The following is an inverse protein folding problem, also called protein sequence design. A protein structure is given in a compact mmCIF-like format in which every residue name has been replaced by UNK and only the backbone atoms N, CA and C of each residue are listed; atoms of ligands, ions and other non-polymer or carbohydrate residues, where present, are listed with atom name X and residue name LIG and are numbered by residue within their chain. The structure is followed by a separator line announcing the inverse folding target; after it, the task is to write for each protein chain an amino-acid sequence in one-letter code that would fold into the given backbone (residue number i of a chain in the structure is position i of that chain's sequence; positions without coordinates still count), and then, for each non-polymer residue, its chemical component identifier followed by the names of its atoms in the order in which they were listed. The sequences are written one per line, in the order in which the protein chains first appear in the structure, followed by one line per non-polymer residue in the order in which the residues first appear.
data_IF_079199498888
#
_entry.id   IF_079199498888
#
_cell.length_a   1.000
_cell.length_b   1.000
_cell.length_c   1.000
_cell.angle_alpha   90.00
_cell.angle_beta   90.00
_cell.angle_gamma   90.00
#
_symmetry.space_group_name_H-M   'P 1'
#
loop_
_entity.id
_entity.type
_entity.pdbx_description
1 polymer ?
#
# COMPACT_ATOMS: atom_id res chain seq x y z
N UNK A 1 -20.81 -10.37 -4.61
CA UNK A 1 -20.78 -9.65 -5.55
C UNK A 1 -19.19 -9.59 -5.98
N UNK A 2 -18.68 -8.95 -7.30
CA UNK A 2 -17.48 -9.71 -7.88
C UNK A 2 -16.85 -8.62 -6.97
N UNK A 3 -15.39 -9.26 -6.48
CA UNK A 3 -14.37 -8.09 -6.05
C UNK A 3 -13.98 -7.31 -6.75
N UNK A 4 -14.29 -5.91 -6.37
CA UNK A 4 -13.38 -4.81 -6.91
C UNK A 4 -12.02 -4.87 -7.31
N UNK A 5 -11.28 -4.76 -8.15
CA UNK A 5 -10.37 -5.06 -8.98
C UNK A 5 -9.35 -3.64 -8.59
N UNK A 6 -8.46 -3.60 -7.60
CA UNK A 6 -7.79 -2.56 -7.49
C UNK A 6 -6.12 -2.30 -8.10
N UNK A 7 -6.01 -3.29 -8.89
CA UNK A 7 -4.83 -3.40 -9.56
C UNK A 7 -4.48 -1.86 -10.66
N UNK A 8 -5.07 -1.12 -11.04
CA UNK A 8 -4.61 0.05 -11.67
C UNK A 8 -3.97 0.64 -10.55
N UNK A 9 -4.88 0.80 -9.10
CA UNK A 9 -4.43 2.01 -8.27
C UNK A 9 -3.48 1.52 -7.49
N UNK A 10 -3.29 0.20 -7.56
CA UNK A 10 -1.75 -0.82 -6.59
C UNK A 10 -0.81 -0.16 -7.31
N UNK A 11 -0.79 -0.57 -8.96
CA UNK A 11 0.76 -0.12 -9.79
C UNK A 11 0.80 1.49 -9.84
N UNK A 12 -0.18 2.58 -9.61
CA UNK A 12 0.28 3.69 -9.18
C UNK A 12 0.94 4.11 -8.03
N UNK A 13 0.54 3.51 -7.07
CA UNK A 13 0.84 3.31 -5.62
C UNK A 13 2.54 3.11 -5.82
N UNK A 14 2.14 1.68 -6.68
CA UNK A 14 3.96 1.37 -6.50
C UNK A 14 4.73 2.31 -7.38
N UNK A 15 4.35 2.84 -8.41
CA UNK A 15 5.12 4.15 -9.38
C UNK A 15 5.36 5.36 -8.87
N UNK A 16 4.33 5.63 -7.70
CA UNK A 16 5.21 6.55 -6.78
C UNK A 16 5.87 6.33 -5.88
N UNK A 17 6.00 5.40 -5.10
CA UNK A 17 6.96 4.90 -4.35
C UNK A 17 7.68 4.26 -4.66
N UNK A 18 8.23 4.00 -5.88
CA UNK A 18 9.50 4.05 -6.85
C UNK A 18 10.40 5.10 -7.45
N UNK A 19 9.49 6.41 -7.63
CA UNK A 19 9.79 7.68 -7.47
C UNK A 19 10.16 8.23 -5.84
N UNK A 20 9.76 7.63 -5.44
CA UNK A 20 9.73 8.15 -3.64
C UNK A 20 11.60 7.64 -2.78
N UNK A 21 11.89 6.42 -3.75
CA UNK A 21 12.80 5.51 -3.21
C UNK A 21 14.26 6.11 -3.90
N UNK A 22 13.98 7.13 -5.30
CA UNK A 22 15.27 8.06 -5.57
C UNK A 22 15.20 9.20 -5.51
N UNK A 23 16.15 10.11 -6.15
CA UNK A 23 16.37 11.49 -5.90
C UNK A 23 14.68 12.27 -6.64
N UNK A 24 13.59 12.40 -5.74
CA UNK A 24 12.39 12.66 -6.31
C UNK A 24 12.70 14.45 -6.13
N UNK A 25 12.60 15.08 -7.32
CA UNK A 25 12.41 16.76 -7.25
C UNK A 25 10.02 17.01 -7.52
N UNK A 26 9.36 16.01 -7.22
CA UNK A 26 8.28 16.66 -7.80
C UNK A 26 7.81 16.59 -5.92
N UNK A 27 8.30 16.48 -5.16
CA UNK A 27 7.87 16.71 -3.66
C UNK A 27 8.86 17.14 -2.87
N UNK A 28 8.82 18.56 -2.61
CA UNK A 28 9.26 18.81 -1.55
C UNK A 28 9.55 18.34 -0.04
N UNK A 29 8.29 17.77 0.65
CA UNK A 29 8.60 16.53 1.46
C UNK A 29 7.77 15.20 1.16
N UNK A 30 8.34 14.24 1.79
CA UNK A 30 7.23 13.39 1.98
C UNK A 30 7.77 12.36 3.33
N UNK A 31 7.08 11.86 3.64
CA UNK A 31 6.77 10.56 4.47
C UNK A 31 6.10 9.12 4.07
N UNK A 32 6.59 7.96 3.38
CA UNK A 32 6.16 7.00 3.09
C UNK A 32 6.28 5.70 3.74
N UNK A 33 5.81 4.77 4.13
CA UNK A 33 5.68 3.06 4.48
C UNK A 33 5.30 2.41 3.25
N UNK A 34 5.91 0.76 3.38
CA UNK A 34 5.05 0.29 2.55
C UNK A 34 5.72 -1.15 3.13
N UNK A 35 4.42 -2.07 3.56
CA UNK A 35 4.88 -3.36 4.05
C UNK A 35 4.06 -4.44 3.11
N UNK A 36 4.93 -5.65 2.82
CA UNK A 36 4.53 -6.40 2.14
C UNK A 36 4.45 -7.97 2.83
N UNK A 37 3.31 -8.21 3.48
CA UNK A 37 3.23 -9.96 3.74
C UNK A 37 2.91 -10.52 2.88
N UNK A 38 4.10 -11.60 2.64
CA UNK A 38 3.82 -12.74 1.89
C UNK A 38 2.93 -13.85 1.98
N UNK A 39 2.52 -14.72 0.84
CA UNK A 39 2.25 -15.73 1.52
C UNK A 39 2.88 -16.99 1.77
N UNK A 40 4.30 -16.77 1.18
CA UNK A 40 5.66 -17.63 2.06
C UNK A 40 6.77 -16.88 3.59
N UNK A 41 8.12 -17.38 2.97
CA UNK A 41 8.60 -16.82 4.69
C UNK A 41 8.63 -15.83 4.71
N UNK A 42 8.89 -14.80 3.75
CA UNK A 42 9.28 -13.64 4.24
C UNK A 42 8.65 -12.36 4.01
N UNK A 43 8.55 -11.66 5.16
CA UNK A 43 7.82 -10.39 5.35
C UNK A 43 8.96 -9.32 5.08
N UNK A 44 8.17 -7.80 4.49
CA UNK A 44 9.15 -6.74 3.93
C UNK A 44 8.63 -5.23 4.43
N UNK A 45 9.90 -4.72 5.05
CA UNK A 45 9.00 -3.65 5.83
C UNK A 45 9.82 -2.69 5.39
N UNK A 46 9.22 -1.27 4.26
CA UNK A 46 9.89 -0.39 4.31
C UNK A 46 9.30 1.05 4.71
N UNK A 47 10.39 2.12 4.26
CA UNK A 47 9.89 2.96 5.00
C UNK A 47 10.91 4.59 4.09
N UNK A 48 10.91 5.58 4.23
CA UNK A 48 11.05 6.65 3.70
C UNK A 48 11.00 8.11 4.23
N UNK A 49 11.24 9.05 4.30
CA UNK A 49 11.17 10.41 4.74
C UNK A 49 11.89 11.09 4.17
N UNK A 50 11.57 12.41 3.44
CA UNK A 50 12.62 13.92 3.17
C UNK A 50 11.76 14.83 4.03
N UNK A 51 12.58 15.23 4.49
CA UNK A 51 11.74 17.08 5.21
C UNK A 51 12.56 18.48 4.14
N UNK A 52 12.98 17.88 2.56
CA UNK A 52 13.20 18.98 1.89
C UNK A 52 15.01 18.75 1.84
N UNK A 53 15.32 18.68 3.08
CA UNK A 53 17.26 19.15 2.89
C UNK A 53 17.30 17.62 3.05
N UNK A 54 16.85 16.55 3.89
CA UNK A 54 17.71 15.11 4.36
C UNK A 54 16.85 14.09 3.75
N UNK A 55 16.84 13.27 3.64
CA UNK A 55 16.38 12.34 3.35
C UNK A 55 17.00 10.92 4.42
N UNK A 56 15.92 10.22 4.41
CA UNK A 56 16.12 9.14 4.98
C UNK A 56 15.52 7.48 4.76
N UNK A 57 16.07 6.54 4.85
CA UNK A 57 15.28 5.59 3.93
C UNK A 57 15.56 4.06 4.53
N UNK A 58 15.05 3.09 5.03
CA UNK A 58 15.36 2.02 5.49
C UNK A 58 14.74 0.69 5.12
N UNK A 59 15.13 -0.34 4.73
CA UNK A 59 14.36 -1.30 4.11
C UNK A 59 14.79 -2.82 5.20
N UNK A 60 13.91 -3.21 5.59
CA UNK A 60 13.77 -4.40 6.26
C UNK A 60 13.33 -5.83 5.75
N UNK A 61 13.66 -7.10 5.56
CA UNK A 61 12.96 -8.24 5.57
C UNK A 61 13.10 -9.59 6.93
N UNK A 62 11.97 -10.20 7.44
CA UNK A 62 11.59 -10.51 8.20
C UNK A 62 11.79 -12.20 7.41
N UNK A 63 12.45 -12.69 8.18
CA UNK A 63 11.79 -14.30 7.89
C UNK A 63 10.77 -14.84 9.06
N UNK A 64 10.03 -15.51 8.62
CA UNK A 64 8.46 -15.94 9.31
C UNK A 64 8.94 -17.12 10.41
N UNK A 65 9.95 -17.94 10.07
CA UNK A 65 10.08 -18.97 9.79
C UNK A 65 11.46 -19.20 11.38
N UNK A 66 12.13 -17.95 11.46
CA UNK A 66 13.16 -17.91 12.78
C UNK A 66 13.44 -16.52 13.33
N UNK A 67 12.25 -16.08 12.65
CA UNK A 67 12.48 -14.26 13.13
C UNK A 67 13.69 -13.63 12.81
N UNK A 68 14.52 -14.24 12.21
CA UNK A 68 15.77 -13.05 11.30
C UNK A 68 15.10 -11.80 10.56
N UNK A 69 15.98 -10.89 10.72
CA UNK A 69 16.23 -9.49 10.28
C UNK A 69 17.04 -9.35 9.69
N UNK A 70 16.82 -9.21 8.28
CA UNK A 70 17.81 -8.77 7.10
C UNK A 70 17.82 -7.15 6.92
N UNK A 71 18.69 -6.33 6.87
CA UNK A 71 18.65 -5.08 6.22
C UNK A 71 18.95 -5.26 4.75
N UNK A 72 17.63 -4.76 4.12
CA UNK A 72 17.50 -4.20 2.50
C UNK A 72 17.86 -3.04 1.55
N UNK A 73 18.44 -2.91 0.60
CA UNK A 73 18.20 -1.86 -0.21
C UNK A 73 16.86 -1.44 -0.01
N UNK A 74 16.42 0.14 0.06
CA UNK A 74 14.86 0.95 0.02
C UNK A 74 14.59 0.66 -1.48
N UNK A 75 15.50 0.20 -2.42
CA UNK A 75 15.19 0.45 -3.85
C UNK A 75 14.51 -1.14 -3.93
N UNK A 76 14.88 -2.06 -3.67
CA UNK A 76 13.98 -3.25 -3.51
C UNK A 76 12.79 -3.46 -3.46
N UNK A 77 12.41 -2.15 -2.64
CA UNK A 77 10.44 -2.31 -2.58
C UNK A 77 9.63 -2.42 -3.44
N UNK A 78 10.30 -1.24 -4.93
CA UNK A 78 9.11 -1.39 -5.91
C UNK A 78 9.05 -2.95 -6.37
N UNK A 79 10.78 -3.58 -6.37
CA UNK A 79 11.07 -5.18 -6.66
C UNK A 79 10.13 -5.93 -6.10
N UNK A 80 9.78 -5.65 -4.60
CA UNK A 80 9.18 -6.39 -4.21
C UNK A 80 7.72 -6.60 -4.17
N UNK A 81 7.13 -5.20 -4.60
CA UNK A 81 5.66 -4.54 -4.63
C UNK A 81 5.49 -5.36 -6.07
N UNK A 82 6.19 -5.29 -7.24
CA UNK A 82 6.01 -5.99 -8.67
C UNK A 82 5.62 -7.70 -8.58
N UNK A 83 6.36 -8.25 -7.47
CA UNK A 83 5.83 -9.49 -6.44
C UNK A 83 4.44 -9.45 -6.33
N UNK A 84 4.08 -9.26 -5.49
CA UNK A 84 2.14 -8.53 -5.75
C UNK A 84 1.57 -8.60 -6.93
N UNK A 85 2.26 -7.59 -7.26
CA UNK A 85 1.40 -7.30 -8.06
C UNK A 85 1.38 -8.41 -9.69
N UNK A 86 1.43 -9.23 -9.19
CA UNK A 86 1.44 -10.95 -10.22
C UNK A 86 0.29 -11.44 -9.24
N UNK A 87 -0.11 -11.53 -8.50
CA UNK A 87 -1.53 -11.61 -7.93
C UNK A 87 -2.43 -11.79 -8.96
N UNK A 88 -3.17 -12.66 -8.71
CA UNK A 88 -4.34 -12.72 -10.21
C UNK A 88 -5.57 -11.90 -9.79
N UNK A 89 -5.99 -11.56 -8.86
CA UNK A 89 -6.92 -10.87 -7.98
C UNK A 89 -5.73 -10.19 -7.06
N UNK A 90 -6.63 -8.40 -7.25
CA UNK A 90 -5.99 -7.60 -6.06
C UNK A 90 -7.30 -6.60 -6.04
N UNK A 91 -7.74 -6.73 -4.58
CA UNK A 91 -8.96 -5.70 -4.50
C UNK A 91 -8.58 -4.91 -3.06
N UNK A 92 -8.92 -4.27 -2.51
CA UNK A 92 -8.38 -3.12 -1.49
C UNK A 92 -9.56 -3.92 0.37
N UNK A 93 -8.46 -3.66 1.35
CA UNK A 93 -9.60 -3.75 2.83
C UNK A 93 -10.47 -2.78 2.54
N UNK A 94 -11.52 -2.60 3.21
CA UNK A 94 -12.58 -2.02 3.55
C UNK A 94 -13.15 -2.14 4.67
N UNK A 95 -12.53 -2.53 5.90
CA UNK A 95 -13.04 -3.05 7.01
C UNK A 95 -12.68 -1.92 8.19
N UNK A 96 -12.95 -1.98 9.12
CA UNK A 96 -12.67 -1.27 10.54
C UNK A 96 -11.18 -0.58 10.90
N UNK A 97 -10.56 0.34 11.19
CA UNK A 97 -9.50 1.18 11.69
C UNK A 97 -8.40 0.05 12.60
N UNK A 98 -7.47 -0.82 11.73
CA UNK A 98 -6.58 -1.96 12.01
C UNK A 98 -5.13 -1.86 11.35
N UNK A 99 -4.11 -2.39 12.24
CA UNK A 99 -2.91 -2.36 11.77
C UNK A 99 -3.10 -3.68 10.60
N UNK A 100 -2.10 -3.42 9.26
CA UNK A 100 -1.67 -4.49 8.20
C UNK A 100 -1.66 -6.26 9.02
N UNK A 101 -0.90 -5.85 9.87
CA UNK A 101 -0.53 -7.32 10.89
C UNK A 101 -1.94 -7.60 11.47
N UNK A 102 -2.79 -7.15 12.25
CA UNK A 102 -3.76 -7.64 12.71
C UNK A 102 -5.20 -8.02 11.71
N UNK A 103 -5.37 -6.79 10.25
CA UNK A 103 -5.86 -7.69 9.15
C UNK A 103 -5.53 -8.65 8.73
N UNK A 104 -4.09 -9.10 8.54
CA UNK A 104 -3.52 -10.21 7.73
C UNK A 104 -4.18 -11.43 9.15
N UNK A 105 -3.79 -10.92 10.70
CA UNK A 105 -4.08 -12.40 11.44
C UNK A 105 -5.80 -12.46 11.24
N UNK A 106 -6.75 -11.22 10.88
CA UNK A 106 -8.10 -11.65 10.82
C UNK A 106 -8.67 -12.72 9.88
N UNK A 107 -7.75 -12.18 8.89
CA UNK A 107 -8.11 -13.11 7.74
C UNK A 107 -7.19 -14.50 7.60
N UNK A 108 -6.35 -14.63 8.37
CA UNK A 108 -5.90 -16.31 8.29
C UNK A 108 -7.14 -17.16 9.73
N UNK A 109 -7.48 -15.76 10.56
CA UNK A 109 -8.32 -16.70 11.60
C UNK A 109 -9.76 -16.97 10.70
N UNK A 110 -10.35 -16.32 10.25
CA UNK A 110 -11.22 -16.16 9.34
C UNK A 110 -11.43 -17.18 8.54
N UNK A 111 -9.93 -17.97 7.90
CA UNK A 111 -9.67 -18.95 6.86
C UNK A 111 -9.98 -20.29 7.07
N UNK A 112 -11.29 -20.51 7.65
CA UNK A 112 -11.54 -22.14 7.20
C UNK A 112 -11.32 -22.62 5.79
N UNK A 113 -11.51 -21.45 5.31
CA UNK A 113 -11.22 -22.24 3.67
C UNK A 113 -10.04 -21.29 3.19
N UNK A 114 -9.07 -22.39 2.47
CA UNK A 114 -7.53 -22.33 2.30
C UNK A 114 -7.40 -21.22 1.07
N UNK A 115 -7.64 -19.70 1.10
CA UNK A 115 -7.70 -18.74 0.29
C UNK A 115 -6.52 -18.04 0.42
N UNK A 116 -5.58 -17.97 1.73
CA UNK A 116 -3.99 -18.12 1.74
C UNK A 116 -3.65 -16.27 1.16
N UNK A 117 -4.21 -15.11 1.92
CA UNK A 117 -4.04 -13.82 1.09
C UNK A 117 -2.35 -13.63 1.22
N UNK A 118 -2.57 -12.60 0.35
CA UNK A 118 -1.03 -11.32 0.48
C UNK A 118 -1.72 -10.55 1.04
N UNK A 119 -0.83 -9.08 1.52
CA UNK A 119 -1.41 -8.38 2.02
C UNK A 119 -0.02 -6.92 1.62
N UNK A 120 -0.82 -6.08 0.64
CA UNK A 120 0.57 -4.47 0.41
C UNK A 120 0.35 -3.59 0.97
N UNK A 121 0.14 -3.20 2.43
CA UNK A 121 0.17 -2.02 3.07
C UNK A 121 0.92 -0.72 2.15
N UNK A 122 0.41 0.13 1.63
CA UNK A 122 1.04 1.67 1.33
C UNK A 122 0.59 2.87 2.48
N UNK A 123 1.27 3.07 2.42
CA UNK A 123 0.87 4.60 3.35
C UNK A 123 1.90 5.68 2.68
N UNK A 124 1.51 6.99 2.50
CA UNK A 124 2.03 7.94 1.58
C UNK A 124 1.57 9.45 2.05
N UNK A 125 2.44 10.22 2.61
CA UNK A 125 1.85 11.77 2.68
C UNK A 125 2.97 12.65 2.33
N UNK A 126 2.98 13.24 0.65
CA UNK A 126 3.23 13.87 0.06
C UNK A 126 3.07 15.31 -0.18
N UNK A 127 4.11 16.24 -0.32
CA UNK A 127 3.57 17.67 -0.10
C UNK A 127 4.49 18.16 -1.74
N UNK A 128 3.99 18.66 -2.57
CA UNK A 128 4.15 18.41 -4.25
C UNK A 128 5.39 19.64 -3.76
N UNK A 129 6.50 20.07 -4.93
CA UNK A 129 6.90 21.07 -5.08
C UNK A 129 5.73 22.25 -5.62
N UNK A 130 5.87 23.11 -5.50
CA UNK A 130 5.81 24.40 -6.46
C UNK A 130 6.07 24.44 -7.39
N UNK A 131 5.78 24.36 -8.68
CA UNK A 131 6.50 24.13 -9.76
C UNK A 131 5.27 25.40 -10.42
N UNK A 132 5.60 26.64 -10.65
CA UNK A 132 4.85 27.74 -10.87
C UNK A 132 4.73 27.67 -12.24
N UNK A 133 4.15 27.00 -13.11
CA UNK A 133 3.99 26.90 -14.18
C UNK A 133 2.80 26.17 -14.61
N UNK A 134 2.05 25.73 -13.92
CA UNK A 134 0.75 24.93 -14.16
C UNK A 134 -0.56 25.63 -13.05
N UNK A 135 -0.81 26.74 -12.59
CA UNK A 135 -1.56 27.02 -12.11
C UNK A 135 -1.39 28.66 -11.72
N UNK A 136 -1.94 30.08 -12.44
CA UNK A 136 -1.68 31.11 -12.42
C UNK A 136 -2.86 31.16 -11.05
N UNK A 137 -2.29 31.99 -10.01
CA UNK A 137 -2.81 32.76 -9.20
C UNK A 137 -3.01 32.05 -7.88
N UNK A 138 -2.37 32.15 -7.01
CA UNK A 138 -1.77 31.87 -5.30
C UNK A 138 -0.46 32.15 -5.30
N UNK A 139 -0.53 32.94 -3.96
CA UNK A 139 1.29 32.99 -3.47
C UNK A 139 0.82 31.23 -2.35
N UNK A 140 1.45 30.12 -3.40
CA UNK A 140 2.24 28.81 -3.12
C UNK A 140 1.47 28.28 -2.28
N UNK A 141 -0.16 27.51 -2.40
CA UNK A 141 -0.41 26.81 -1.69
C UNK A 141 0.26 25.89 -2.21
N UNK A 142 0.80 24.51 -1.59
CA UNK A 142 1.24 22.93 -1.62
C UNK A 142 -0.02 22.16 -2.00
N UNK A 143 0.29 21.54 -3.12
CA UNK A 143 -0.25 20.64 -3.33
C UNK A 143 0.06 19.21 -2.46
N UNK A 144 -1.12 18.87 -1.50
CA UNK A 144 -0.84 17.79 -0.65
C UNK A 144 -1.29 16.49 -0.86
N UNK A 145 -0.73 15.42 -0.99
CA UNK A 145 -1.19 13.40 -1.54
C UNK A 145 -1.43 13.01 -0.46
N UNK A 146 -2.50 12.12 -0.24
CA UNK A 146 -2.32 11.40 1.29
C UNK A 146 -3.03 10.30 0.40
N UNK A 147 -2.23 8.67 0.85
CA UNK A 147 -2.81 7.89 0.65
C UNK A 147 -2.25 6.55 1.89
N UNK A 148 -3.59 5.62 2.28
CA UNK A 148 -3.30 4.62 3.33
C UNK A 148 -4.15 3.95 2.76
N UNK A 149 -3.49 2.46 2.07
CA UNK A 149 -4.14 1.76 1.94
C UNK A 149 -3.90 0.36 1.86
N UNK A 150 -4.41 -0.79 2.40
CA UNK A 150 -3.88 -2.43 2.47
C UNK A 150 -4.76 -2.97 1.53
N UNK A 151 -4.11 -3.40 0.27
CA UNK A 151 -4.45 -4.28 -0.55
C UNK A 151 -4.17 -5.64 -0.82
N UNK A 152 -5.04 -6.57 -0.66
CA UNK A 152 -5.33 -7.96 -0.48
C UNK A 152 -5.05 -8.56 -2.18
N UNK A 153 -4.17 -9.79 -1.69
CA UNK A 153 -4.03 -10.02 -3.18
C UNK A 153 -4.20 -11.60 -2.83
N UNK A 154 -4.84 -12.35 -3.70
CA UNK A 154 -5.07 -13.76 -4.25
C UNK A 154 -4.85 -14.25 -5.54
N UNK A 155 -3.98 -15.83 -5.59
CA UNK A 155 -3.12 -16.00 -6.25
C UNK A 155 -3.72 -16.56 -7.33
N UNK A 156 -5.41 -17.42 -7.10
CA UNK A 156 -5.98 -17.15 -8.81
C UNK A 156 -7.53 -16.83 -8.19
N UNK A 157 -8.31 -17.59 -9.47
CA UNK A 157 -9.74 -17.26 -9.00
C UNK A 157 -10.40 -17.82 -8.14
N UNK A 158 -9.98 -18.68 -8.06
CA UNK A 158 -10.93 -19.93 -6.81
C UNK A 158 -10.56 -19.30 -5.44
N UNK A 159 -9.63 -19.05 -5.28
CA UNK A 159 -9.22 -18.24 -3.87
C UNK A 159 -9.90 -17.04 -3.85
N UNK A 160 -10.24 -16.22 -5.30
CA UNK A 160 -11.14 -14.57 -5.15
C UNK A 160 -12.50 -15.27 -4.44
N UNK A 161 -13.48 -16.64 -5.12
CA UNK A 161 -14.71 -16.98 -5.06
C UNK A 161 -14.84 -17.20 -4.00
N UNK A 162 -13.72 -18.15 -3.08
CA UNK A 162 -14.00 -18.55 -1.44
C UNK A 162 -13.91 -17.23 -0.46
N UNK A 163 -12.87 -16.09 -1.04
CA UNK A 163 -13.07 -15.01 -0.12
C UNK A 163 -14.32 -14.44 -0.28
N UNK A 164 -14.88 -14.01 -1.49
CA UNK A 164 -16.43 -13.76 -1.36
C UNK A 164 -17.58 -14.49 -0.90
N UNK A 165 -17.53 -15.79 -0.68
CA UNK A 165 -18.35 -16.75 0.20
C UNK A 165 -18.23 -16.30 1.86
N UNK A 166 -17.02 -15.96 2.38
CA UNK A 166 -16.25 -15.76 3.56
C UNK A 166 -17.28 -14.76 4.41
N UNK A 167 -17.38 -14.75 5.22
CA UNK A 167 -18.23 -13.79 6.33
C UNK A 167 -16.93 -12.71 6.88
N UNK A 168 -15.45 -12.87 6.40
CA UNK A 168 -14.67 -11.75 6.14
C UNK A 168 -14.71 -10.58 4.59
N UNK A 169 -15.39 -11.18 4.24
CA UNK A 169 -15.43 -10.46 2.52
C UNK A 169 -15.70 -9.24 2.99
N UNK A 170 -16.89 -8.96 3.81
CA UNK A 170 -17.38 -7.51 4.08
C UNK A 170 -16.43 -6.86 4.83
N UNK A 171 -14.82 -7.25 4.98
CA UNK A 171 -14.04 -6.43 5.25
C UNK A 171 -13.16 -6.01 4.02
N UNK A 172 -13.24 -6.31 2.68
CA UNK A 172 -13.16 -6.40 1.95
C UNK A 172 -13.99 -4.90 0.96
N UNK A 173 -13.67 -3.83 0.36
CA UNK A 173 -14.12 -3.17 -0.58
C UNK A 173 -14.92 -3.26 -1.26
N UNK A 174 -16.10 -2.51 -1.17
CA UNK A 174 -17.42 -3.05 -2.02
C UNK A 174 -17.60 -2.91 -3.45
N UNK A 175 -16.44 -0.81 -3.42
CA UNK A 175 -16.90 0.12 -4.72
C UNK A 175 -15.21 0.79 -4.78
N UNK A 176 -15.52 1.26 -5.59
CA UNK A 176 -14.33 2.12 -6.67
C UNK A 176 -14.54 3.16 -6.19
N UNK A 177 -14.33 4.57 -5.85
CA UNK A 177 -12.86 4.71 -4.99
C UNK A 177 -12.87 4.62 -3.36
N UNK A 178 -14.19 4.59 -3.12
CA UNK A 178 -14.29 4.35 -1.87
C UNK A 178 -13.96 3.11 -0.93
N UNK A 179 -13.30 3.11 -0.15
CA UNK A 179 -12.66 2.00 0.69
C UNK A 179 -13.13 2.97 1.62
N UNK A 180 -13.14 2.66 3.14
CA UNK A 180 -13.54 2.67 4.25
C UNK A 180 -13.49 4.60 4.81
N UNK A 181 -14.12 5.25 4.92
CA UNK A 181 -13.76 6.61 5.67
C UNK A 181 -12.81 6.62 6.41
N UNK A 182 -11.99 5.62 6.94
CA UNK A 182 -11.78 5.84 8.16
C UNK A 182 -10.41 5.67 7.60
N UNK A 183 -10.20 4.71 6.80
CA UNK A 183 -8.61 4.46 5.94
C UNK A 183 -7.95 5.33 4.50
N UNK A 184 -9.41 5.78 3.86
CA UNK A 184 -9.44 5.63 2.34
C UNK A 184 -9.03 7.51 2.25
N UNK A 185 -8.02 8.27 2.63
CA UNK A 185 -8.15 9.64 2.13
C UNK A 185 -6.94 9.40 1.19
N UNK A 186 -6.87 9.32 -0.16
CA UNK A 186 -7.10 9.92 -1.19
C UNK A 186 -7.59 11.02 -1.53
N UNK A 187 -6.97 12.50 -0.84
CA UNK A 187 -7.31 13.55 -0.90
C UNK A 187 -6.70 14.40 -1.23
N UNK A 188 -6.14 15.32 -2.40
CA UNK A 188 -5.68 16.09 -2.70
C UNK A 188 -5.87 17.37 -2.47
N UNK A 189 -5.32 18.23 -1.42
CA UNK A 189 -5.89 19.18 -0.34
C UNK A 189 -4.58 20.27 -1.22
N UNK A 190 -5.30 22.01 -1.28
CA UNK A 190 -4.69 22.96 -0.80
C UNK A 190 -4.00 23.09 0.36
N UNK A 191 -2.92 23.33 0.74
CA UNK A 191 -2.28 24.11 2.26
C UNK A 191 -2.54 25.37 1.86
#
# INVERSE_FOLDING_TARGET
MPLPNYRDTFLQCLETLKGLTGRSEDYARFRWQAIYLTRGRFSYFFRGASDGQTARFSGQQIDLTNGEITIIPVRSAGLYGATFGLNEAITAYGGPAKSVIDVAHAFNEASEMSYQPEFFYVRMDLLHSANDSRMGRAENPRLRENTNLIFVGLEDQITADLLEESDIARWVAQEKPMASTDWYAERFYYS
#
